data_IF_932699386300
#
_entry.id   IF_932699386300
#
_cell.length_a   1.000
_cell.length_b   1.000
_cell.length_c   1.000
_cell.angle_alpha   90.00
_cell.angle_beta   90.00
_cell.angle_gamma   90.00
#
_symmetry.space_group_name_H-M   'P 1'
#
loop_
_entity.id
_entity.type
_entity.pdbx_description
1 polymer ?
#
# COMPACT_ATOMS: atom_id res chain seq x y z
N UNK A 1 -1.78 -18.13 -16.01
CA UNK A 1 -3.48 -18.47 -15.71
C UNK A 1 -4.18 -16.61 -15.60
N UNK A 2 -4.87 -16.52 -16.66
CA UNK A 2 -5.81 -14.95 -16.45
C UNK A 2 -6.96 -14.48 -15.57
N UNK A 3 -6.77 -14.14 -14.54
CA UNK A 3 -7.06 -13.61 -13.23
C UNK A 3 -8.62 -13.12 -13.98
N UNK A 4 -8.68 -12.87 -14.73
CA UNK A 4 -9.86 -12.00 -15.53
C UNK A 4 -10.75 -12.59 -16.31
N UNK A 5 -10.41 -14.24 -16.31
CA UNK A 5 -11.03 -15.72 -16.83
C UNK A 5 -12.14 -15.84 -15.72
N UNK A 6 -12.10 -15.38 -14.89
CA UNK A 6 -12.36 -16.53 -13.97
C UNK A 6 -13.99 -15.87 -13.31
N UNK A 7 -14.88 -16.86 -13.27
CA UNK A 7 -16.25 -16.36 -12.59
C UNK A 7 -16.52 -15.33 -11.71
N UNK A 8 -17.01 -14.31 -11.50
CA UNK A 8 -16.68 -13.56 -10.92
C UNK A 8 -16.94 -13.56 -9.36
N UNK A 9 -17.31 -14.47 -8.86
CA UNK A 9 -17.85 -14.83 -7.63
C UNK A 9 -16.18 -15.15 -6.79
N UNK A 10 -15.47 -15.92 -7.86
CA UNK A 10 -13.57 -16.08 -7.12
C UNK A 10 -13.32 -14.91 -7.40
N UNK A 11 -13.09 -14.26 -8.71
CA UNK A 11 -12.74 -12.49 -8.21
C UNK A 11 -12.75 -12.01 -7.61
N UNK A 12 -14.11 -11.55 -6.98
CA UNK A 12 -14.34 -10.87 -5.74
C UNK A 12 -13.84 -11.95 -4.62
N UNK A 13 -14.15 -12.78 -4.18
CA UNK A 13 -13.38 -14.09 -3.17
C UNK A 13 -12.15 -13.40 -2.72
N UNK A 14 -11.34 -13.55 -3.70
CA UNK A 14 -9.62 -13.38 -4.59
C UNK A 14 -9.29 -11.91 -3.90
N UNK A 15 -10.13 -10.84 -4.23
CA UNK A 15 -9.86 -9.29 -3.93
C UNK A 15 -10.18 -9.37 -2.22
N UNK A 16 -11.61 -9.65 -1.85
CA UNK A 16 -11.63 -9.27 -0.69
C UNK A 16 -10.35 -10.27 -0.10
N UNK A 17 -10.21 -11.73 0.38
CA UNK A 17 -8.80 -11.99 0.83
C UNK A 17 -7.76 -11.56 1.03
N UNK A 18 -7.59 -10.37 -0.77
CA UNK A 18 -6.48 -9.73 -0.68
C UNK A 18 -6.27 -8.37 -0.10
N UNK A 19 -7.88 -7.96 0.28
CA UNK A 19 -8.03 -6.86 1.18
C UNK A 19 -7.58 -6.67 2.50
N UNK A 20 -8.30 -8.41 2.95
CA UNK A 20 -7.67 -8.44 4.34
C UNK A 20 -6.72 -8.65 5.15
N UNK A 21 -5.66 -9.18 4.21
CA UNK A 21 -4.01 -9.35 4.58
C UNK A 21 -3.79 -8.19 4.19
N UNK A 22 -3.71 -7.15 3.27
CA UNK A 22 -3.38 -5.98 3.29
C UNK A 22 -3.91 -5.52 4.25
N UNK A 23 -4.96 -5.17 4.91
CA UNK A 23 -5.42 -4.30 6.29
C UNK A 23 -4.84 -5.17 7.51
N UNK A 24 -4.57 -6.63 7.71
CA UNK A 24 -3.95 -7.10 8.63
C UNK A 24 -2.87 -6.76 8.94
N UNK A 25 -1.57 -6.65 7.70
CA UNK A 25 -0.57 -6.24 7.72
C UNK A 25 -0.32 -4.81 8.17
N UNK A 26 -1.44 -4.26 7.21
CA UNK A 26 -1.08 -2.26 7.38
C UNK A 26 -1.02 -1.91 9.13
N UNK A 27 -2.29 -2.62 9.46
CA UNK A 27 -2.71 -2.06 10.62
C UNK A 27 -1.96 -2.78 12.01
N UNK A 28 -1.19 -3.91 12.01
CA UNK A 28 -0.31 -4.63 13.02
C UNK A 28 0.77 -3.46 13.86
N UNK A 29 0.74 -3.24 15.06
CA UNK A 29 1.63 -2.91 15.47
C UNK A 29 3.13 -2.74 14.91
N UNK A 30 3.62 -4.08 14.58
CA UNK A 30 5.25 -4.50 14.02
C UNK A 30 5.13 -3.20 12.40
N UNK A 31 4.06 -3.26 11.70
CA UNK A 31 3.73 -2.60 10.41
C UNK A 31 3.87 -1.15 11.12
N UNK A 32 3.56 -0.39 12.34
CA UNK A 32 3.19 0.62 12.65
C UNK A 32 4.62 1.44 13.57
N UNK A 33 5.49 0.44 13.90
CA UNK A 33 6.66 0.73 14.09
C UNK A 33 7.29 0.98 12.76
N UNK A 34 7.57 -0.13 12.41
CA UNK A 34 8.36 -0.01 11.34
C UNK A 34 8.26 1.80 10.22
N UNK A 35 7.02 2.24 10.06
CA UNK A 35 6.76 3.32 9.66
C UNK A 35 7.51 4.46 10.83
N UNK A 36 7.43 4.40 11.82
CA UNK A 36 7.67 5.36 12.85
C UNK A 36 9.08 5.54 12.50
N UNK A 37 10.05 4.18 12.92
CA UNK A 37 11.25 4.08 13.01
C UNK A 37 11.80 4.81 11.57
N UNK A 38 11.02 3.93 10.45
CA UNK A 38 11.67 4.85 9.56
C UNK A 38 11.67 6.18 8.74
N UNK A 39 10.33 6.64 9.63
CA UNK A 39 10.82 8.49 9.55
C UNK A 39 11.24 9.32 10.28
N UNK A 40 11.79 8.37 11.84
CA UNK A 40 12.65 8.89 12.55
C UNK A 40 14.19 9.11 11.75
N UNK A 41 14.31 7.84 10.96
CA UNK A 41 15.70 7.91 10.60
C UNK A 41 15.79 8.95 9.41
N UNK A 42 14.72 8.95 8.39
CA UNK A 42 14.89 10.01 7.13
C UNK A 42 13.89 10.90 7.88
N UNK A 43 14.70 12.07 8.12
CA UNK A 43 13.79 13.22 8.50
C UNK A 43 13.29 14.05 7.61
N UNK A 44 13.79 14.21 6.38
CA UNK A 44 13.39 15.22 4.98
C UNK A 44 12.10 14.74 4.80
N UNK A 45 11.16 15.85 4.01
CA UNK A 45 9.63 15.59 4.16
C UNK A 45 10.08 15.01 2.27
N UNK A 46 8.94 13.81 1.85
CA UNK A 46 8.81 13.26 1.29
C UNK A 46 7.86 13.64 0.60
N UNK A 47 8.03 13.48 -1.21
CA UNK A 47 6.65 13.99 -1.70
C UNK A 47 6.57 13.23 -3.33
N UNK A 48 5.58 12.85 -3.61
CA UNK A 48 5.97 11.76 -4.65
C UNK A 48 4.90 12.08 -5.67
N UNK A 49 5.21 12.86 -6.54
CA UNK A 49 4.59 12.71 -8.05
C UNK A 49 4.20 12.02 -9.06
N UNK A 50 2.95 10.84 -9.49
CA UNK A 50 3.04 10.10 -9.87
C UNK A 50 1.96 10.14 -10.79
N UNK A 51 1.39 9.33 -11.84
CA UNK A 51 0.78 9.63 -12.69
C UNK A 51 -0.84 8.90 -11.65
N UNK A 52 -1.65 9.04 -12.70
CA UNK A 52 -2.98 8.12 -11.72
C UNK A 52 -3.05 6.93 -12.55
N UNK A 53 -2.30 6.72 -13.15
CA UNK A 53 -2.24 5.27 -13.74
C UNK A 53 -2.37 3.98 -13.05
N UNK A 54 -2.36 4.23 -11.74
CA UNK A 54 -2.67 2.72 -10.39
C UNK A 54 -1.65 1.50 -10.85
N UNK A 55 -1.18 1.08 -12.14
CA UNK A 55 -0.20 0.25 -11.90
C UNK A 55 0.66 0.06 -11.33
N UNK A 56 1.05 1.38 -10.62
CA UNK A 56 2.57 1.42 -9.86
C UNK A 56 1.85 1.42 -8.75
N UNK A 57 2.41 0.63 -7.72
CA UNK A 57 2.79 0.76 -6.23
C UNK A 57 4.20 1.14 -5.67
N UNK A 58 3.63 2.55 -5.06
CA UNK A 58 5.21 3.35 -5.04
C UNK A 58 5.90 2.76 -3.89
N UNK A 59 5.39 2.34 -3.13
CA UNK A 59 5.67 1.97 -1.56
C UNK A 59 6.92 0.21 -1.48
N UNK A 60 6.12 -0.29 -2.91
CA UNK A 60 6.99 -1.41 -3.40
C UNK A 60 7.95 -0.87 -4.14
N UNK A 61 7.52 0.03 -5.04
CA UNK A 61 9.04 0.31 -5.98
C UNK A 61 9.94 1.39 -5.23
N UNK A 62 9.75 2.19 -4.26
CA UNK A 62 10.61 2.67 -3.66
C UNK A 62 11.38 1.96 -2.42
N UNK A 63 11.09 0.93 -2.13
CA UNK A 63 11.40 0.19 -0.76
C UNK A 63 11.08 0.87 0.45
N UNK A 64 9.85 1.84 0.03
CA UNK A 64 9.40 2.44 2.03
C UNK A 64 8.85 1.67 2.60
N UNK A 65 8.20 2.00 3.77
CA UNK A 65 7.20 1.78 4.25
C UNK A 65 5.96 1.97 4.10
N UNK A 66 5.01 1.29 3.37
CA UNK A 66 3.79 0.77 3.01
C UNK A 66 2.74 2.42 4.07
N UNK A 67 2.21 2.95 3.42
CA UNK A 67 1.32 3.83 4.37
C UNK A 67 2.39 5.57 4.82
N UNK A 68 3.76 4.90 4.58
CA UNK A 68 4.22 6.96 4.38
C UNK A 68 3.94 7.59 3.40
N UNK A 69 4.08 7.70 2.51
CA UNK A 69 3.71 8.30 1.11
C UNK A 69 1.85 7.97 0.92
N UNK A 70 1.45 9.43 1.49
CA UNK A 70 -0.32 9.94 1.44
C UNK A 70 -0.26 10.46 1.20
N UNK A 71 -1.58 10.50 0.32
CA UNK A 71 -2.12 11.82 -0.49
C UNK A 71 -2.24 12.93 0.99
N UNK A 72 -1.49 13.88 0.51
CA UNK A 72 -1.68 15.08 1.34
C UNK A 72 -3.91 15.45 1.73
N UNK A 73 -3.88 14.83 2.70
CA UNK A 73 -5.02 15.81 3.28
C UNK A 73 -5.04 17.45 3.01
N UNK A 74 -4.42 18.09 1.81
CA UNK A 74 -5.55 19.01 1.37
C UNK A 74 -6.91 19.12 1.67
N UNK A 75 -7.91 19.37 3.10
CA UNK A 75 -8.66 19.68 3.13
C UNK A 75 -9.91 18.78 2.47
#
# INVERSE_FOLDING_TARGET
MDPHRKPITHRIEWLMRHVRQYSESFSSSDGTITRQLYLAEHPSSIAALKCMDGRINLSVDTHTPSGIIQRTSLV
#
